data_IF_674654023053
#
_entry.id   IF_674654023053
#
_cell.length_a   1.000
_cell.length_b   1.000
_cell.length_c   1.000
_cell.angle_alpha   90.00
_cell.angle_beta   90.00
_cell.angle_gamma   90.00
#
_symmetry.space_group_name_H-M   'P 1'
#
loop_
_entity.id
_entity.type
_entity.pdbx_description
1 polymer ?
#
# COMPACT_ATOMS: atom_id res chain seq x y z
N UNK A 1 15.47 -3.50 0.21
CA UNK A 1 15.12 -5.13 0.10
C UNK A 1 14.12 -5.30 2.02
N UNK A 2 12.69 -5.29 1.72
CA UNK A 2 12.22 -5.74 3.05
C UNK A 2 11.74 -6.84 3.29
N UNK A 3 12.04 -8.01 2.22
CA UNK A 3 11.86 -9.37 2.50
C UNK A 3 13.23 -10.30 3.31
N UNK A 4 13.92 -9.53 3.82
CA UNK A 4 14.83 -10.10 4.80
C UNK A 4 14.71 -9.21 6.14
N UNK A 5 13.94 -8.30 6.40
CA UNK A 5 14.14 -7.54 7.55
C UNK A 5 12.83 -8.27 9.05
N UNK A 6 13.60 -8.06 9.83
CA UNK A 6 12.63 -8.52 10.81
C UNK A 6 11.37 -7.04 10.76
N UNK A 7 9.97 -7.56 11.63
CA UNK A 7 9.27 -6.46 11.91
C UNK A 7 10.01 -5.00 12.94
N UNK A 8 10.72 -5.88 13.86
CA UNK A 8 11.51 -4.54 14.13
C UNK A 8 12.40 -4.01 13.36
N UNK A 9 13.08 -4.55 12.34
CA UNK A 9 14.35 -3.83 11.84
C UNK A 9 13.81 -2.78 10.19
N UNK A 10 12.85 -3.34 10.09
CA UNK A 10 11.88 -2.78 9.30
C UNK A 10 11.16 -1.73 9.46
N UNK A 11 10.67 -1.32 10.70
CA UNK A 11 9.98 0.05 11.48
C UNK A 11 11.16 1.03 11.64
N UNK A 12 12.19 0.44 11.75
CA UNK A 12 13.53 1.07 11.99
C UNK A 12 14.44 1.57 10.55
N UNK A 13 14.10 0.62 9.66
CA UNK A 13 14.80 0.97 8.34
C UNK A 13 15.34 2.45 8.02
N UNK A 14 14.57 3.27 8.07
CA UNK A 14 14.22 4.78 7.56
C UNK A 14 15.48 5.60 8.28
N UNK A 15 15.67 4.92 9.76
CA UNK A 15 16.85 5.96 10.40
C UNK A 15 18.50 5.71 9.93
N UNK A 16 18.69 4.26 8.90
CA UNK A 16 19.70 4.21 8.57
C UNK A 16 19.69 4.69 6.89
N UNK A 17 20.83 5.88 6.87
CA UNK A 17 21.33 6.33 5.07
C UNK A 17 20.99 5.63 4.25
N UNK A 18 21.84 4.68 4.35
CA UNK A 18 22.48 3.52 3.06
C UNK A 18 21.01 2.87 3.33
N UNK A 19 20.34 2.25 4.24
CA UNK A 19 19.17 1.42 3.81
C UNK A 19 17.51 1.97 3.54
N UNK A 20 17.95 3.52 3.56
CA UNK A 20 16.41 4.51 3.78
C UNK A 20 16.60 4.67 2.06
N UNK A 21 17.80 4.91 2.01
CA UNK A 21 17.93 5.67 0.26
C UNK A 21 17.92 4.19 -0.46
N UNK A 22 17.81 3.12 -0.73
CA UNK A 22 17.58 1.85 -1.24
C UNK A 22 16.15 1.35 -1.26
N UNK A 23 15.47 2.20 0.12
CA UNK A 23 13.57 1.92 0.11
C UNK A 23 13.14 3.14 -0.78
N UNK A 24 13.95 4.16 -0.97
CA UNK A 24 13.42 5.29 -1.56
C UNK A 24 13.35 4.72 -3.31
N UNK A 25 14.41 4.37 -3.28
CA UNK A 25 14.99 4.18 -4.90
C UNK A 25 13.56 3.04 -5.71
N UNK A 26 13.28 1.39 -4.94
CA UNK A 26 12.57 0.30 -4.21
C UNK A 26 11.02 0.92 -4.92
N UNK A 27 10.95 1.66 -3.85
CA UNK A 27 9.86 2.59 -3.55
C UNK A 27 9.48 3.03 -5.12
N UNK A 28 10.29 3.60 -5.67
CA UNK A 28 10.43 5.35 -7.03
C UNK A 28 10.43 4.02 -8.03
N UNK A 29 10.95 2.48 -8.08
CA UNK A 29 10.81 1.24 -9.31
C UNK A 29 9.64 0.70 -9.07
N UNK A 30 8.95 0.93 -8.30
CA UNK A 30 7.26 -0.23 -8.13
C UNK A 30 6.31 0.81 -8.57
N UNK A 31 6.85 2.27 -7.96
CA UNK A 31 5.65 3.38 -8.69
C UNK A 31 5.60 3.38 -10.21
N UNK A 32 6.95 3.55 -10.23
CA UNK A 32 7.73 3.68 -11.95
C UNK A 32 7.01 2.47 -12.93
N UNK A 33 7.10 1.43 -12.41
CA UNK A 33 6.44 0.27 -13.19
C UNK A 33 4.72 0.11 -13.32
N UNK A 34 4.20 0.78 -11.98
CA UNK A 34 2.58 1.03 -11.91
C UNK A 34 2.16 1.96 -12.99
N UNK A 35 2.89 2.98 -12.94
CA UNK A 35 2.87 4.17 -14.20
C UNK A 35 2.79 3.97 -15.45
N UNK A 36 3.67 2.68 -15.80
CA UNK A 36 4.26 2.20 -17.34
C UNK A 36 3.10 1.45 -17.65
N UNK A 37 2.52 0.48 -16.22
CA UNK A 37 1.72 0.00 -16.71
C UNK A 37 0.25 0.52 -16.74
N UNK A 38 -0.09 1.40 -16.15
CA UNK A 38 -1.55 2.41 -16.54
C UNK A 38 -0.96 2.81 -18.21
N UNK A 39 -0.01 3.53 -18.25
CA UNK A 39 0.07 4.36 -19.27
C UNK A 39 -0.26 2.72 -20.72
N UNK A 40 0.46 1.58 -20.53
CA UNK A 40 0.52 0.29 -21.88
C UNK A 40 -1.07 0.33 -21.40
N UNK A 41 -1.72 0.18 -20.93
CA UNK A 41 -3.26 0.00 -20.44
C UNK A 41 -4.13 0.90 -20.98
N UNK A 42 -3.98 2.26 -21.06
CA UNK A 42 -5.04 3.22 -20.96
C UNK A 42 -5.59 3.16 -19.65
N UNK A 43 -5.39 3.40 -18.42
CA UNK A 43 -5.81 3.35 -17.63
C UNK A 43 -5.35 4.76 -16.55
N UNK A 44 -6.58 5.45 -16.50
CA UNK A 44 -6.91 6.58 -15.24
C UNK A 44 -6.25 5.58 -14.10
N UNK A 45 -5.26 5.63 -13.45
CA UNK A 45 -4.85 5.37 -12.37
C UNK A 45 -5.15 6.04 -11.44
N UNK A 46 -5.20 7.68 -11.50
CA UNK A 46 -5.96 8.18 -9.58
C UNK A 46 -7.70 8.00 -10.14
N UNK A 47 -8.66 7.96 -11.12
CA UNK A 47 -9.51 7.26 -11.32
C UNK A 47 -10.23 5.94 -10.67
N UNK A 48 -9.19 5.04 -10.85
CA UNK A 48 -8.62 3.37 -10.39
C UNK A 48 -8.90 3.47 -8.71
N UNK A 49 -8.05 4.58 -8.30
CA UNK A 49 -8.01 4.83 -7.06
C UNK A 49 -8.98 5.38 -6.17
N UNK A 50 -9.71 6.27 -7.25
CA UNK A 50 -10.84 6.88 -5.82
C UNK A 50 -11.91 5.88 -6.24
N UNK A 51 -11.95 5.05 -6.97
CA UNK A 51 -12.79 3.98 -7.26
C UNK A 51 -13.02 2.77 -6.13
N UNK A 52 -11.75 2.48 -5.88
CA UNK A 52 -11.11 2.01 -5.02
C UNK A 52 -11.20 1.94 -3.28
N UNK A 53 -11.14 3.41 -3.03
CA UNK A 53 -11.05 4.03 -1.94
C UNK A 53 -12.71 3.75 -1.76
N UNK A 54 -13.72 4.33 -2.29
CA UNK A 54 -14.93 4.00 -2.22
C UNK A 54 -15.82 2.49 -2.00
N UNK A 55 -15.24 1.93 -3.02
CA UNK A 55 -15.60 0.15 -2.71
C UNK A 55 -14.96 -0.12 -1.40
N UNK A 56 -14.08 -0.08 -1.04
CA UNK A 56 -13.25 -0.15 0.39
C UNK A 56 -14.06 0.36 1.76
N UNK A 57 -14.67 2.11 1.27
CA UNK A 57 -15.50 2.35 2.16
C UNK A 57 -16.67 1.47 2.42
N UNK A 58 -17.41 1.03 1.27
CA UNK A 58 -18.65 -0.26 1.45
C UNK A 58 -18.17 -1.13 2.70
N UNK A 59 -17.19 -1.85 1.87
CA UNK A 59 -16.80 -2.93 2.60
C UNK A 59 -16.09 -2.95 4.08
N UNK A 60 -15.29 -2.06 4.31
CA UNK A 60 -14.71 -1.15 5.81
C UNK A 60 -15.50 -0.27 6.05
N UNK A 61 -17.00 -0.56 6.88
CA UNK A 61 -17.76 0.50 7.79
C UNK A 61 -16.49 0.81 8.51
N UNK A 62 -15.92 2.80 9.02
CA UNK A 62 -14.98 3.12 10.33
C UNK A 62 -15.43 2.53 11.42
N UNK A 63 -16.68 2.34 12.04
CA UNK A 63 -17.32 2.36 12.98
C UNK A 63 -16.81 0.34 13.19
N UNK A 64 -17.10 0.02 12.43
CA UNK A 64 -16.62 -1.67 12.24
C UNK A 64 -14.99 -2.42 12.08
N UNK A 65 -14.31 -1.39 11.56
CA UNK A 65 -13.21 -2.16 10.96
C UNK A 65 -12.08 -0.77 11.58
N UNK A 66 -12.71 0.09 12.08
CA UNK A 66 -10.89 1.12 12.90
C UNK A 66 -9.98 0.21 13.77
N UNK A 67 -8.81 0.63 13.42
CA UNK A 67 -8.00 -0.29 14.49
C UNK A 67 -8.05 -1.73 13.86
N UNK A 68 -8.20 -2.28 12.99
CA UNK A 68 -8.72 -4.13 12.90
C UNK A 68 -8.38 -3.94 11.40
N UNK A 69 -7.17 -5.20 11.05
CA UNK A 69 -6.75 -5.53 9.74
C UNK A 69 -7.96 -6.98 9.58
N UNK A 70 -9.07 -7.45 10.17
CA UNK A 70 -10.09 -8.34 9.72
C UNK A 70 -10.24 -8.10 8.12
N UNK A 71 -11.07 -9.34 7.86
CA UNK A 71 -11.26 -8.92 6.50
C UNK A 71 -12.99 -8.43 6.82
N UNK A 72 -13.58 -7.54 5.65
CA UNK A 72 -14.54 -7.18 5.70
C UNK A 72 -15.34 -8.63 5.70
N UNK A 73 -15.55 -9.61 5.52
CA UNK A 73 -15.99 -10.99 5.52
C UNK A 73 -16.35 -11.73 7.38
N UNK A 74 -15.24 -10.88 7.86
CA UNK A 74 -15.29 -11.41 9.68
C UNK A 74 -15.45 -9.74 10.04
N UNK A 75 -16.19 -9.04 9.96
CA UNK A 75 -16.59 -7.83 10.90
C UNK A 75 -17.97 -8.39 10.89
N UNK A 76 -18.17 -8.43 12.18
CA UNK A 76 -19.51 -8.52 12.64
C UNK A 76 -20.80 -7.65 12.65
N UNK A 77 -21.49 -7.10 12.26
CA UNK A 77 -22.38 -6.16 12.18
C UNK A 77 -23.14 -5.97 13.49
#
# INVERSE_FOLDING_TARGET
MFQWLTPAESTAVMGDPVRSARVREEMADVFAYLLRMADVLDLDVEQALADKIEVNRCKYPAHLARGRADKYTQLRR
#
